data_IF_005058192319
#
_entry.id   IF_005058192319
#
_cell.length_a   1.000
_cell.length_b   1.000
_cell.length_c   1.000
_cell.angle_alpha   90.00
_cell.angle_beta   90.00
_cell.angle_gamma   90.00
#
_symmetry.space_group_name_H-M   'P 1'
#
loop_
_entity.id
_entity.type
_entity.pdbx_description
1 polymer ?
#
# COMPACT_ATOMS: atom_id res chain seq x y z
N UNK A 1 2.23 33.67 -30.01
CA UNK A 1 1.77 33.25 -28.62
C UNK A 1 1.48 32.01 -29.04
N UNK A 2 2.17 30.88 -28.16
CA UNK A 2 1.80 29.36 -28.01
C UNK A 2 0.87 29.64 -26.76
N UNK A 3 -0.59 29.40 -26.81
CA UNK A 3 -1.04 28.58 -25.37
C UNK A 3 -0.87 27.47 -25.03
N UNK A 4 0.23 27.32 -23.91
CA UNK A 4 -0.11 26.28 -23.19
C UNK A 4 -1.35 25.59 -23.02
N UNK A 5 -2.02 24.59 -23.60
CA UNK A 5 -3.23 24.40 -22.97
C UNK A 5 -2.80 22.79 -22.03
N UNK A 6 -2.82 23.64 -20.52
CA UNK A 6 -2.97 22.65 -19.63
C UNK A 6 -4.21 21.86 -19.69
N UNK A 7 -4.22 20.83 -20.45
CA UNK A 7 -5.08 19.36 -20.60
C UNK A 7 -5.57 19.20 -19.03
N UNK A 8 -7.13 19.90 -18.46
CA UNK A 8 -8.02 19.68 -17.35
C UNK A 8 -8.49 18.88 -17.71
N UNK A 9 -8.11 17.56 -17.80
CA UNK A 9 -8.76 16.21 -17.72
C UNK A 9 -7.42 15.63 -16.85
N UNK A 10 -6.43 16.18 -16.30
CA UNK A 10 -5.57 15.60 -15.29
C UNK A 10 -5.83 16.05 -14.28
N UNK A 11 -6.84 16.91 -13.71
CA UNK A 11 -7.46 17.58 -13.01
C UNK A 11 -8.54 16.38 -12.09
N UNK A 12 -9.28 15.38 -13.20
CA UNK A 12 -10.15 14.70 -12.46
C UNK A 12 -10.34 13.67 -11.15
N UNK A 13 -9.05 13.12 -11.92
CA UNK A 13 -8.14 11.96 -10.45
C UNK A 13 -6.98 12.06 -10.37
N UNK A 14 -5.87 13.21 -10.75
CA UNK A 14 -4.57 13.06 -10.85
C UNK A 14 -4.06 12.99 -9.41
N UNK A 15 -4.99 13.52 -8.26
CA UNK A 15 -4.39 12.95 -6.71
C UNK A 15 -4.17 11.53 -6.78
N UNK A 16 -5.62 10.89 -6.66
CA UNK A 16 -5.58 9.77 -6.81
C UNK A 16 -4.99 8.40 -7.30
N UNK A 17 -4.78 9.27 -8.76
CA UNK A 17 -3.66 8.52 -9.53
C UNK A 17 -2.15 8.48 -9.04
N UNK A 18 -2.23 9.91 -8.48
CA UNK A 18 -0.59 9.63 -8.20
C UNK A 18 -0.39 8.72 -6.59
N UNK A 19 -1.18 8.89 -5.55
CA UNK A 19 -1.18 8.50 -4.30
C UNK A 19 -1.21 6.80 -4.85
N UNK A 20 -2.01 5.85 -5.73
CA UNK A 20 -2.13 4.74 -6.26
C UNK A 20 -0.66 4.61 -6.74
N UNK A 21 -0.26 5.54 -7.81
CA UNK A 21 1.29 5.02 -8.35
C UNK A 21 1.91 5.05 -6.84
N UNK A 22 2.21 5.65 -6.50
CA UNK A 22 3.21 5.87 -5.30
C UNK A 22 3.47 4.76 -3.93
N UNK A 23 1.76 4.58 -3.54
CA UNK A 23 1.71 3.20 -2.99
C UNK A 23 2.11 1.98 -3.98
N UNK A 24 1.68 1.75 -4.64
CA UNK A 24 2.44 0.17 -5.64
C UNK A 24 3.11 0.49 -5.57
N UNK A 25 4.26 1.10 -6.28
CA UNK A 25 5.39 1.61 -6.37
C UNK A 25 6.73 1.01 -4.44
N UNK A 26 6.07 1.82 -3.87
CA UNK A 26 6.99 1.78 -2.41
C UNK A 26 6.48 0.60 -1.90
N UNK A 27 5.30 -0.01 -2.23
CA UNK A 27 4.84 -1.60 -1.45
C UNK A 27 5.51 -2.52 -2.36
N UNK A 28 5.58 -2.36 -3.54
CA UNK A 28 6.27 -3.26 -4.65
C UNK A 28 7.86 -3.07 -4.29
N UNK A 29 8.64 -2.14 -4.19
CA UNK A 29 9.99 -2.01 -3.71
C UNK A 29 10.11 -2.35 -2.26
N UNK A 30 9.36 -2.62 -1.42
CA UNK A 30 9.67 -3.42 -0.15
C UNK A 30 9.47 -4.48 0.04
N UNK A 31 8.41 -4.89 -0.56
CA UNK A 31 8.08 -6.35 -0.84
C UNK A 31 9.82 -6.83 -1.57
N UNK A 32 10.00 -6.21 -2.70
CA UNK A 32 11.23 -6.76 -3.39
C UNK A 32 12.46 -6.77 -2.32
N UNK A 33 12.34 -6.04 -1.77
CA UNK A 33 14.06 -5.68 -0.99
C UNK A 33 13.87 -6.36 -0.09
N UNK A 34 12.48 -7.09 0.57
CA UNK A 34 12.20 -8.23 1.51
C UNK A 34 12.57 -9.25 1.21
N UNK A 35 12.47 -10.15 0.37
CA UNK A 35 12.86 -11.28 -0.05
C UNK A 35 14.17 -11.55 -0.05
N UNK A 36 15.59 -10.62 -0.05
CA UNK A 36 16.66 -11.38 0.65
C UNK A 36 17.05 -11.33 1.90
N UNK A 37 16.21 -10.67 2.32
CA UNK A 37 15.63 -10.40 4.19
C UNK A 37 15.00 -11.49 4.68
N UNK A 38 14.43 -12.09 4.08
CA UNK A 38 13.36 -12.53 4.92
C UNK A 38 13.58 -13.63 6.09
N UNK A 39 14.76 -14.40 6.11
CA UNK A 39 15.20 -14.93 6.91
C UNK A 39 15.45 -13.48 8.56
N UNK A 40 16.50 -13.18 8.03
CA UNK A 40 16.34 -12.39 8.94
C UNK A 40 15.58 -11.62 9.76
N UNK A 41 14.72 -10.91 9.04
CA UNK A 41 13.31 -10.22 9.07
C UNK A 41 12.43 -11.33 10.25
N UNK A 42 12.10 -12.20 10.07
CA UNK A 42 11.52 -13.78 10.47
C UNK A 42 12.04 -13.63 11.74
N UNK A 43 13.58 -14.08 12.37
CA UNK A 43 14.48 -13.74 13.40
C UNK A 43 14.11 -12.59 14.18
N UNK A 44 14.31 -10.98 13.65
CA UNK A 44 14.12 -9.94 14.31
C UNK A 44 12.70 -9.68 14.86
N UNK A 45 11.74 -9.83 14.13
CA UNK A 45 10.27 -9.63 13.94
C UNK A 45 9.05 -10.86 15.28
N UNK A 46 9.85 -12.18 14.66
CA UNK A 46 9.53 -13.04 15.65
C UNK A 46 8.60 -14.16 15.15
N UNK A 47 8.31 -13.67 12.92
CA UNK A 47 7.46 -14.28 12.28
C UNK A 47 8.06 -15.65 11.96
N UNK A 48 7.42 -16.16 11.49
CA UNK A 48 8.48 -17.07 10.15
C UNK A 48 8.74 -16.57 9.09
N UNK A 49 10.07 -17.49 8.28
CA UNK A 49 10.26 -17.72 7.11
C UNK A 49 9.61 -17.12 5.81
N UNK A 50 8.27 -18.57 5.98
CA UNK A 50 7.03 -18.67 5.27
C UNK A 50 6.33 -17.17 4.98
N UNK A 51 5.97 -16.84 6.49
CA UNK A 51 4.77 -15.56 6.58
C UNK A 51 5.76 -14.55 5.59
N UNK A 52 7.50 -14.01 6.10
CA UNK A 52 8.06 -13.14 5.35
C UNK A 52 8.33 -13.37 3.98
N UNK A 53 8.33 -14.49 3.55
CA UNK A 53 7.97 -14.19 2.24
C UNK A 53 6.81 -14.26 1.23
N UNK A 54 5.45 -14.65 2.09
CA UNK A 54 4.55 -14.79 1.51
C UNK A 54 3.92 -13.51 1.65
N UNK A 55 4.53 -12.33 2.05
CA UNK A 55 4.57 -10.98 2.57
C UNK A 55 5.08 -10.17 1.60
N UNK A 56 6.29 -10.62 1.33
CA UNK A 56 7.18 -9.94 0.31
C UNK A 56 6.35 -10.21 -1.07
N UNK A 57 6.27 -11.53 -1.21
CA UNK A 57 5.05 -11.75 -2.40
C UNK A 57 3.69 -10.93 -2.54
N UNK A 58 3.29 -11.04 -1.90
CA UNK A 58 1.24 -10.36 -2.36
C UNK A 58 1.95 -8.49 -1.75
N UNK A 59 3.24 -8.04 -1.44
CA UNK A 59 3.33 -6.81 -1.50
C UNK A 59 3.82 -6.61 -3.01
N UNK A 60 4.17 -7.10 -3.79
CA UNK A 60 5.15 -7.48 -4.61
C UNK A 60 3.49 -7.37 -5.89
N UNK A 61 2.62 -8.48 -5.79
CA UNK A 61 1.38 -8.53 -6.65
C UNK A 61 0.50 -7.43 -6.21
N UNK A 62 0.57 -6.84 -4.75
CA UNK A 62 -0.39 -5.82 -4.75
C UNK A 62 0.06 -4.66 -5.58
N UNK A 63 1.54 -4.43 -5.82
CA UNK A 63 2.16 -2.88 -6.15
C UNK A 63 1.74 -3.66 -7.76
N UNK A 64 2.08 -4.48 -8.39
CA UNK A 64 1.71 -4.68 -9.35
C UNK A 64 0.26 -4.69 -10.05
N UNK A 65 -0.57 -4.77 -9.14
CA UNK A 65 -2.17 -4.74 -9.42
C UNK A 65 -2.74 -3.52 -9.69
N UNK A 66 -2.08 -2.58 -8.54
CA UNK A 66 -2.27 -1.13 -8.29
C UNK A 66 -1.82 0.02 -8.97
N UNK A 67 -0.71 -0.67 -9.44
CA UNK A 67 0.12 -0.08 -10.90
C UNK A 67 -1.27 -0.11 -11.96
N UNK A 68 -1.59 -1.48 -12.52
CA UNK A 68 -2.34 -1.51 -13.62
C UNK A 68 -3.89 -0.83 -13.35
N UNK A 69 -4.31 -1.14 -12.39
CA UNK A 69 -5.53 -0.13 -11.80
C UNK A 69 -5.08 1.05 -11.92
N UNK A 70 -4.22 1.90 -11.42
CA UNK A 70 -3.33 3.35 -11.71
C UNK A 70 -3.63 3.80 -13.21
N UNK A 71 -3.47 2.82 -14.06
CA UNK A 71 -3.36 2.99 -15.30
C UNK A 71 -4.62 3.03 -15.95
N UNK A 72 -6.03 2.43 -15.31
CA UNK A 72 -7.03 3.02 -16.22
C UNK A 72 -7.72 4.30 -16.43
N UNK A 73 -8.56 4.27 -17.46
CA UNK A 73 -8.87 5.81 -17.98
C UNK A 73 -9.51 6.34 -17.13
N UNK A 74 -10.53 5.92 -15.71
CA UNK A 74 -10.91 6.36 -14.52
C UNK A 74 -10.25 5.72 -13.64
N UNK A 75 -9.83 6.16 -12.31
CA UNK A 75 -9.28 5.86 -11.07
C UNK A 75 -9.88 5.69 -10.30
N UNK A 76 -11.35 6.04 -10.56
CA UNK A 76 -12.35 6.63 -8.70
C UNK A 76 -12.88 5.22 -8.45
N UNK A 77 -13.09 4.38 -9.10
CA UNK A 77 -13.73 3.03 -8.54
C UNK A 77 -12.79 2.58 -7.89
N UNK A 78 -11.68 1.92 -8.97
CA UNK A 78 -10.26 1.04 -8.35
C UNK A 78 -9.81 1.70 -7.26
N UNK A 79 -9.78 2.90 -7.50
CA UNK A 79 -9.23 3.76 -5.68
C UNK A 79 -10.06 3.70 -4.63
N UNK A 80 -11.51 3.68 -4.39
CA UNK A 80 -12.34 2.90 -3.23
C UNK A 80 -11.66 1.80 -3.16
N UNK A 81 -11.43 0.84 -3.74
CA UNK A 81 -10.78 -0.80 -3.84
C UNK A 81 -9.79 -0.24 -3.30
N UNK A 82 -8.42 0.14 -3.44
CA UNK A 82 -7.53 0.11 -2.93
C UNK A 82 -7.65 0.78 -1.44
N UNK A 83 -8.26 1.64 -1.59
CA UNK A 83 -8.64 2.37 0.30
C UNK A 83 -9.36 1.72 0.73
N UNK A 84 -10.37 0.84 0.51
CA UNK A 84 -10.54 -0.41 1.41
C UNK A 84 -9.31 -1.58 1.59
N UNK A 85 -8.90 -1.62 0.19
CA UNK A 85 -7.69 -2.57 1.14
C UNK A 85 -6.33 -2.27 2.09
N UNK A 86 -6.84 -0.76 1.79
CA UNK A 86 -5.24 -0.39 2.77
C UNK A 86 -5.61 -0.26 4.30
N UNK A 87 -6.79 0.25 4.08
CA UNK A 87 -7.72 0.00 5.43
C UNK A 87 -7.69 -1.38 6.17
N UNK A 88 -8.43 -2.47 5.52
CA UNK A 88 -8.64 -3.68 5.81
C UNK A 88 -6.76 -4.38 6.35
N UNK A 89 -5.85 -3.91 5.37
CA UNK A 89 -4.30 -4.58 6.12
C UNK A 89 -4.31 -3.78 7.19
N UNK A 90 -4.66 -2.18 7.70
CA UNK A 90 -4.26 -1.69 8.72
C UNK A 90 -4.82 -2.24 10.20
N UNK A 91 -6.62 -3.01 9.64
CA UNK A 91 -6.89 -3.53 10.55
C UNK A 91 -5.98 -4.80 11.10
N UNK A 92 -5.63 -5.43 10.00
CA UNK A 92 -5.07 -6.95 9.88
C UNK A 92 -3.93 -6.97 10.47
N UNK A 93 -3.05 -5.77 10.51
CA UNK A 93 -1.81 -5.43 11.02
C UNK A 93 -2.18 -5.10 12.65
N UNK A 94 -3.02 -4.55 13.23
CA UNK A 94 -3.62 -4.56 14.50
C UNK A 94 -4.14 -5.72 14.93
N UNK A 95 -4.53 -6.47 14.48
CA UNK A 95 -5.43 -7.68 14.69
C UNK A 95 -4.41 -8.89 15.02
N UNK A 96 -3.17 -8.81 14.00
CA UNK A 96 -2.42 -9.68 14.18
C UNK A 96 -1.38 -9.85 15.61
N UNK A 97 -1.49 -8.17 15.83
CA UNK A 97 -0.26 -7.86 17.23
C UNK A 97 -1.41 -8.63 18.41
N UNK A 98 -2.85 -7.92 18.37
CA UNK A 98 -3.91 -8.14 19.43
C UNK A 98 -3.61 -9.60 20.06
N UNK A 99 -4.22 -10.66 19.11
CA UNK A 99 -4.50 -11.98 18.95
C UNK A 99 -3.15 -12.95 18.98
N UNK A 100 -1.94 -12.05 19.55
CA UNK A 100 -0.80 -12.64 19.37
C UNK A 100 -0.70 -14.32 18.29
N UNK A 101 -0.59 -13.80 17.12
CA UNK A 101 -0.77 -14.98 15.97
C UNK A 101 0.71 -14.86 15.76
N UNK A 102 1.59 -14.64 15.84
CA UNK A 102 3.02 -14.61 16.13
C UNK A 102 3.77 -14.03 17.57
N UNK A 103 4.46 -15.19 17.81
CA UNK A 103 5.38 -14.27 19.57
C UNK A 103 6.28 -13.55 19.04
N UNK A 104 5.37 -12.01 18.50
CA UNK A 104 6.31 -10.38 18.22
C UNK A 104 7.50 -10.21 19.03
N UNK A 105 8.50 -10.17 18.40
CA UNK A 105 9.79 -9.13 19.88
C UNK A 105 8.67 -7.87 19.39
N UNK A 106 9.61 -6.64 20.40
CA UNK A 106 9.40 -5.88 20.20
C UNK A 106 9.68 -4.87 19.35
N UNK A 107 10.27 -4.95 17.96
CA UNK A 107 10.92 -4.88 17.16
C UNK A 107 9.91 -5.43 15.66
N UNK A 108 9.34 -6.33 15.92
CA UNK A 108 8.60 -7.23 15.48
C UNK A 108 7.06 -6.62 15.38
N UNK A 109 6.57 -6.17 16.53
CA UNK A 109 5.35 -5.21 16.97
C UNK A 109 5.87 -3.94 16.15
N UNK A 110 6.92 -3.36 16.19
CA UNK A 110 6.92 -1.60 16.01
C UNK A 110 7.25 -2.04 14.27
N UNK A 111 7.36 -3.12 13.53
CA UNK A 111 8.18 -2.66 12.28
C UNK A 111 6.00 -3.40 11.71
N UNK A 112 5.54 -4.08 12.10
CA UNK A 112 4.20 -4.68 11.77
C UNK A 112 2.90 -3.52 11.78
N UNK A 113 3.11 -2.76 12.96
CA UNK A 113 2.57 -1.61 13.29
C UNK A 113 2.77 -0.43 12.49
N UNK A 114 4.19 -0.05 11.61
CA UNK A 114 4.91 1.07 11.20
C UNK A 114 4.23 0.65 9.76
N UNK A 115 4.00 -0.61 9.21
CA UNK A 115 3.35 -1.12 8.21
C UNK A 115 1.62 -0.89 7.70
N UNK A 116 1.49 -0.63 8.94
CA UNK A 116 -0.22 -0.51 9.27
C UNK A 116 -0.32 1.02 9.36
N UNK A 117 0.34 1.38 9.77
CA UNK A 117 0.29 2.78 9.88
C UNK A 117 0.76 3.66 8.18
N UNK A 118 1.66 2.74 7.56
CA UNK A 118 1.86 3.18 6.21
C UNK A 118 0.48 3.27 5.68
N UNK A 119 0.25 2.11 5.42
CA UNK A 119 -1.37 1.80 4.80
C UNK A 119 -2.26 2.63 5.08
N UNK A 120 -2.63 3.09 6.46
CA UNK A 120 -3.18 4.34 6.90
C UNK A 120 -3.17 5.48 6.31
N UNK A 121 -2.34 5.65 6.37
CA UNK A 121 -1.30 7.10 5.69
C UNK A 121 -2.09 7.30 4.17
N UNK A 122 -1.94 6.39 3.44
CA UNK A 122 -1.64 5.82 1.80
C UNK A 122 -3.39 6.05 1.78
N UNK A 123 -4.20 5.51 2.64
CA UNK A 123 -5.70 5.19 2.44
C UNK A 123 -6.06 6.15 2.60
N UNK A 124 -5.71 7.38 3.20
CA UNK A 124 -6.10 8.59 4.11
C UNK A 124 -6.19 9.57 2.89
N UNK A 125 -4.80 9.80 2.03
CA UNK A 125 -4.45 10.00 0.99
C UNK A 125 -5.06 10.07 -0.57
N UNK A 126 -5.50 8.78 -0.69
CA UNK A 126 -6.07 8.27 -1.83
C UNK A 126 -7.27 8.36 -1.47
N UNK A 127 -7.98 8.51 -0.22
CA UNK A 127 -9.16 9.15 -0.33
C UNK A 127 -9.57 10.72 -0.10
N UNK A 128 -8.34 11.08 0.18
CA UNK A 128 -8.35 12.48 -0.34
C UNK A 128 -8.61 12.77 -1.44
N UNK A 129 -7.80 12.16 -2.27
CA UNK A 129 -7.98 12.03 -3.84
C UNK A 129 -9.03 11.83 -4.16
N UNK A 130 -9.89 10.77 -3.88
CA UNK A 130 -11.23 10.53 -4.66
C UNK A 130 -12.12 11.23 -3.85
N UNK A 131 -12.30 11.90 -3.13
CA UNK A 131 -13.11 13.29 -2.75
C UNK A 131 -13.18 14.16 -3.69
N UNK A 132 -11.99 14.38 -3.94
CA UNK A 132 -11.79 15.52 -4.97
C UNK A 132 -12.34 15.32 -6.56
N UNK A 133 -12.18 13.97 -6.48
CA UNK A 133 -12.28 13.98 -8.07
C UNK A 133 -13.76 13.60 -8.76
N UNK A 134 -14.02 14.35 -9.56
CA UNK A 134 -15.37 14.65 -9.93
C UNK A 134 -15.67 13.40 -10.93
N UNK A 135 -17.29 13.29 -10.32
CA UNK A 135 -17.79 12.31 -11.27
C UNK A 135 -17.87 12.74 -13.01
#
# INVERSE_FOLDING_TARGET
>A
MSAITLDRTGTRDGLLRLAMRADAAISGLVGLAGLPFAGWLADLSGTTKAFEYAMAAFLIAYGVVVFGLASLPSVRRAGMGVIIANVAYTVAAIVLVLADVFPLTSAGVVLNLAAGAYTLVFAEVQYQGWRRAKA
#
